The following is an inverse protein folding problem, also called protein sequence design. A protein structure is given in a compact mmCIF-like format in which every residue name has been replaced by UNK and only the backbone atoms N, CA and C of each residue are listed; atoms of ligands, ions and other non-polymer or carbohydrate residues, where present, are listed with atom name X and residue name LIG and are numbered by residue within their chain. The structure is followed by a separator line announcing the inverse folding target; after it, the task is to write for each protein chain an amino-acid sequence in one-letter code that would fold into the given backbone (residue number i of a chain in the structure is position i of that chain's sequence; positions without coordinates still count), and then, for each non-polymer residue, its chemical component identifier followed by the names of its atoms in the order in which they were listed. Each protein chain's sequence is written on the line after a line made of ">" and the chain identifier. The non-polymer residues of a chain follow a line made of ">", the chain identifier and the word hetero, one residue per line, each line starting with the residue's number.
data_IF_463458378528
#
_entry.id   IF_463458378528
#
_cell.length_a   1.000
_cell.length_b   1.000
_cell.length_c   1.000
_cell.angle_alpha   90.00
_cell.angle_beta   90.00
_cell.angle_gamma   90.00
#
_symmetry.space_group_name_H-M   'P 1'
#
loop_
_entity.id
_entity.type
_entity.pdbx_description
1 polymer ?
#
# COMPACT_ATOMS: atom_id res chain seq x y z
N UNK A 1 -9.82 -4.98 -20.93
CA UNK A 1 -9.27 -3.88 -21.54
C UNK A 1 -8.61 -3.61 -19.97
N UNK A 2 -7.27 -2.57 -20.47
CA UNK A 2 -6.09 -2.42 -19.41
C UNK A 2 -6.71 -1.56 -18.78
N UNK A 3 -6.80 -1.49 -17.37
CA UNK A 3 -7.18 -1.10 -16.46
C UNK A 3 -6.33 0.43 -15.78
N UNK A 4 -6.92 1.45 -15.76
CA UNK A 4 -6.36 2.43 -15.57
C UNK A 4 -6.01 2.95 -14.16
N UNK A 5 -5.18 2.75 -13.08
CA UNK A 5 -5.18 2.70 -11.89
C UNK A 5 -3.82 4.31 -11.73
N UNK A 6 -4.81 4.67 -10.53
CA UNK A 6 -3.92 6.23 -10.15
C UNK A 6 -3.50 5.83 -8.75
N UNK A 7 -2.29 6.16 -8.78
CA UNK A 7 -1.53 6.21 -7.58
C UNK A 7 -1.58 7.30 -6.47
N UNK A 8 -1.75 7.60 -5.69
CA UNK A 8 -1.47 8.94 -4.87
C UNK A 8 -0.58 8.68 -3.76
N UNK A 9 0.52 8.86 -3.58
CA UNK A 9 1.65 8.94 -2.72
C UNK A 9 2.97 9.67 -2.93
N UNK A 10 3.81 9.60 -1.91
CA UNK A 10 5.06 10.28 -2.04
C UNK A 10 6.08 9.52 -3.01
N UNK A 11 7.06 10.31 -3.28
CA UNK A 11 8.00 9.55 -4.11
C UNK A 11 9.02 9.08 -3.16
N UNK A 12 9.95 7.32 -3.69
CA UNK A 12 11.23 7.35 -3.53
C UNK A 12 12.07 7.21 -4.83
N UNK A 13 13.18 8.18 -4.37
CA UNK A 13 13.60 7.77 -5.87
C UNK A 13 15.03 7.09 -5.96
N UNK A 14 14.77 6.30 -4.53
CA UNK A 14 15.64 5.02 -4.66
C UNK A 14 14.69 3.37 -5.44
N UNK A 15 13.74 4.30 -6.06
CA UNK A 15 13.05 3.05 -6.53
C UNK A 15 12.03 2.25 -6.04
N UNK A 16 12.36 1.68 -4.34
CA UNK A 16 11.62 0.59 -3.63
C UNK A 16 10.25 0.73 -3.26
N UNK A 17 9.92 1.66 -3.00
CA UNK A 17 8.96 2.36 -2.37
C UNK A 17 7.74 3.34 -3.38
N UNK A 18 6.80 3.74 -2.64
CA UNK A 18 5.66 4.75 -3.26
C UNK A 18 5.93 4.91 -4.55
N UNK A 19 5.20 6.19 -5.13
CA UNK A 19 4.93 6.00 -6.49
C UNK A 19 5.94 5.17 -7.48
N UNK A 20 7.07 4.95 -7.32
CA UNK A 20 7.78 4.54 -8.31
C UNK A 20 7.71 2.74 -8.03
N UNK A 21 7.54 2.13 -6.32
CA UNK A 21 6.73 0.91 -6.20
C UNK A 21 5.35 1.12 -7.09
N UNK A 22 4.54 1.90 -6.79
CA UNK A 22 3.03 1.66 -7.03
C UNK A 22 3.21 1.45 -8.81
N UNK A 23 4.34 1.90 -9.49
CA UNK A 23 3.91 2.37 -11.02
C UNK A 23 4.48 1.17 -11.17
N UNK A 24 5.50 0.15 -10.85
CA UNK A 24 5.95 -0.82 -11.25
C UNK A 24 5.29 -2.16 -11.22
N UNK A 25 4.71 -1.82 -9.78
CA UNK A 25 3.62 -3.27 -9.15
C UNK A 25 2.34 -2.91 -10.01
N UNK A 26 1.74 -1.94 -10.42
CA UNK A 26 0.48 -1.84 -10.97
C UNK A 26 0.60 -2.25 -12.41
N UNK A 27 1.87 -2.02 -13.60
CA UNK A 27 2.49 -2.17 -14.66
C UNK A 27 2.65 -4.02 -14.58
N UNK A 28 3.33 -4.66 -13.72
CA UNK A 28 3.74 -5.44 -13.66
C UNK A 28 2.44 -6.56 -13.56
N UNK A 29 1.37 -6.07 -13.01
CA UNK A 29 -0.13 -6.88 -12.63
C UNK A 29 -0.76 -6.41 -14.16
N UNK A 30 -0.31 -5.59 -15.20
CA UNK A 30 -1.49 -5.28 -16.29
C UNK A 30 -2.10 -4.41 -16.27
N UNK A 31 -1.68 -3.39 -15.27
CA UNK A 31 -2.27 -1.99 -15.23
C UNK A 31 -1.72 -1.08 -15.91
N UNK A 32 -2.29 0.20 -16.24
CA UNK A 32 -2.16 1.35 -16.69
C UNK A 32 -1.80 2.00 -15.12
N UNK A 33 -0.52 2.57 -14.77
CA UNK A 33 -0.08 3.34 -14.16
C UNK A 33 -0.20 4.71 -14.40
N UNK A 34 -1.20 5.73 -13.20
CA UNK A 34 -0.99 7.09 -13.39
C UNK A 34 -0.30 7.47 -12.03
N UNK A 35 0.42 8.42 -11.25
CA UNK A 35 0.33 9.04 -10.13
C UNK A 35 0.29 10.62 -10.11
N UNK A 36 -0.27 10.88 -8.80
CA UNK A 36 -0.47 11.98 -7.94
C UNK A 36 0.64 11.92 -6.69
N UNK A 37 1.78 13.25 -6.84
CA UNK A 37 2.78 12.97 -6.32
C UNK A 37 2.51 14.00 -4.76
N UNK A 38 2.49 13.18 -3.71
CA UNK A 38 2.18 13.90 -2.04
C UNK A 38 3.66 14.42 -1.47
N UNK A 39 4.81 13.90 -2.23
CA UNK A 39 5.61 14.12 -1.09
C UNK A 39 6.92 13.85 -2.34
N UNK A 40 8.33 14.65 -2.18
CA UNK A 40 9.58 14.02 -2.53
C UNK A 40 10.44 13.85 -1.64
N UNK A 41 11.41 12.70 -1.39
CA UNK A 41 11.92 12.20 -0.47
C UNK A 41 13.87 12.44 -1.53
N UNK A 42 14.59 13.08 -0.23
CA UNK A 42 16.07 12.57 -0.58
C UNK A 42 16.24 10.83 0.47
N UNK A 43 16.09 9.90 -0.41
CA UNK A 43 15.84 7.95 0.20
C UNK A 43 16.78 7.62 -0.40
N UNK A 44 17.08 6.64 0.14
CA UNK A 44 17.78 5.71 -0.72
C UNK A 44 17.68 3.99 0.44
N UNK A 45 18.40 3.06 -0.14
CA UNK A 45 17.56 1.80 0.87
C UNK A 45 18.49 2.11 2.56
N UNK A 46 19.35 2.61 2.69
CA UNK A 46 19.48 2.84 4.11
C UNK A 46 18.44 3.77 5.14
N UNK A 47 17.65 4.82 4.64
CA UNK A 47 16.51 5.64 5.04
C UNK A 47 16.52 6.79 4.19
N UNK A 48 15.54 7.94 5.11
CA UNK A 48 15.17 8.84 4.56
C UNK A 48 15.78 10.23 5.06
N UNK A 49 16.77 10.97 4.53
CA UNK A 49 17.55 12.16 4.73
C UNK A 49 16.78 13.34 4.72
N UNK A 50 15.83 13.24 3.79
CA UNK A 50 15.10 14.54 3.34
C UNK A 50 13.50 14.76 2.72
N UNK A 51 12.61 15.10 3.29
CA UNK A 51 11.35 15.09 2.61
C UNK A 51 10.73 16.22 2.22
N UNK A 52 10.01 16.48 1.23
CA UNK A 52 9.28 17.81 1.06
C UNK A 52 8.09 17.36 0.70
N UNK A 53 7.13 17.90 1.38
CA UNK A 53 5.76 17.88 0.72
C UNK A 53 5.44 18.87 -0.17
N UNK A 54 4.23 18.32 -1.37
CA UNK A 54 3.72 18.96 -2.49
C UNK A 54 2.65 19.63 -1.68
N UNK A 55 2.59 21.12 -2.15
CA UNK A 55 1.42 21.43 -2.32
C UNK A 55 -0.09 21.08 -1.87
N UNK A 56 -0.81 20.89 -0.76
CA UNK A 56 -2.50 20.31 -1.20
C UNK A 56 -2.58 20.64 -2.04
N UNK A 57 -3.23 22.22 -2.48
CA UNK A 57 -3.66 22.53 -3.91
C UNK A 57 -3.56 21.82 -5.08
N UNK A 58 -1.47 21.94 -5.11
CA UNK A 58 -1.11 20.91 -6.70
C UNK A 58 -1.09 19.94 -6.12
N UNK A 59 -1.62 18.87 -5.49
CA UNK A 59 -1.92 17.64 -5.44
C UNK A 59 -3.42 17.32 -5.67
N UNK A 60 -4.20 18.25 -5.60
CA UNK A 60 -5.74 18.49 -5.91
C UNK A 60 -5.58 18.86 -7.55
N UNK A 61 -4.77 19.75 -7.80
CA UNK A 61 -4.56 19.90 -9.30
C UNK A 61 -4.28 18.33 -10.19
N UNK A 62 -3.55 17.83 -9.70
CA UNK A 62 -2.74 16.82 -10.15
C UNK A 62 -4.07 16.01 -10.70
N UNK A 63 -4.81 15.86 -9.47
CA UNK A 63 -5.54 14.19 -9.52
C UNK A 63 -6.87 15.03 -10.21
N UNK A 64 -7.22 16.59 -10.71
CA UNK A 64 -8.20 17.39 -11.25
C UNK A 64 -7.86 17.00 -12.78
N UNK A 65 -6.21 16.99 -13.05
CA UNK A 65 -6.21 17.34 -14.54
C UNK A 65 -5.99 15.68 -15.32
N UNK A 66 -6.38 14.59 -14.17
CA UNK A 66 -6.13 13.14 -14.66
C UNK A 66 -7.68 13.20 -14.74
N UNK A 67 -8.91 12.85 -13.76
CA UNK A 67 -9.88 12.64 -13.81
C UNK A 67 -10.89 13.64 -14.73
N UNK A 68 -10.24 14.74 -15.85
CA UNK A 68 -10.94 15.51 -16.56
C UNK A 68 -10.74 14.62 -18.06
N UNK A 69 -9.84 14.02 -18.14
CA UNK A 69 -8.89 13.31 -19.59
C UNK A 69 -9.24 11.97 -19.43
N UNK A 70 -8.91 11.40 -18.63
CA UNK A 70 -8.54 9.80 -18.34
C UNK A 70 -9.52 9.25 -17.04
N UNK A 71 -10.36 8.26 -17.92
CA UNK A 71 -10.99 7.31 -16.49
C UNK A 71 -9.72 6.43 -15.91
N UNK A 72 -10.26 6.80 -14.80
CA UNK A 72 -9.84 5.85 -13.76
C UNK A 72 -10.58 4.40 -13.17
N UNK A 73 -10.26 3.82 -12.96
CA UNK A 73 -10.94 2.07 -12.47
C UNK A 73 -10.60 1.71 -11.65
N UNK A 74 -9.66 2.31 -10.45
CA UNK A 74 -9.19 2.22 -9.43
C UNK A 74 -8.14 2.78 -8.41
N UNK A 75 -7.89 3.44 -7.66
CA UNK A 75 -7.25 4.40 -6.37
C UNK A 75 -6.36 3.32 -5.86
N UNK A 76 -5.12 3.37 -5.72
CA UNK A 76 -4.45 3.44 -4.56
C UNK A 76 -4.09 4.57 -3.91
N UNK A 77 -3.88 4.85 -2.53
CA UNK A 77 -3.71 6.11 -1.54
C UNK A 77 -2.34 4.78 -1.06
N UNK A 78 -1.56 5.95 -1.06
CA UNK A 78 -0.03 5.88 -0.05
C UNK A 78 -0.13 6.76 0.89
N UNK A 79 1.42 7.00 1.24
CA UNK A 79 1.81 8.23 2.44
C UNK A 79 1.04 9.56 2.31
N UNK A 80 0.70 10.22 2.61
CA UNK A 80 0.11 11.47 2.49
C UNK A 80 0.61 12.91 3.53
N UNK A 81 1.12 12.40 4.69
CA UNK A 81 2.15 12.93 5.59
C UNK A 81 0.93 14.26 6.36
N UNK A 82 -0.02 15.21 6.07
CA UNK A 82 -0.68 16.10 6.85
C UNK A 82 -1.87 15.40 7.13
N UNK A 83 -2.62 16.02 8.08
CA UNK A 83 -3.62 16.14 7.94
C UNK A 83 -4.70 16.81 6.81
N UNK A 84 -4.11 17.92 6.22
CA UNK A 84 -4.49 18.65 5.29
C UNK A 84 -4.72 18.45 3.89
N UNK A 85 -3.26 17.32 3.68
CA UNK A 85 -3.15 16.40 2.45
C UNK A 85 -4.16 15.38 2.50
N UNK A 86 -4.38 14.73 3.80
CA UNK A 86 -5.26 13.75 3.78
C UNK A 86 -6.98 14.29 3.47
N UNK A 87 -7.45 15.27 3.74
CA UNK A 87 -8.65 16.24 3.49
C UNK A 87 -8.72 16.48 2.26
N UNK A 88 -7.55 17.20 1.90
CA UNK A 88 -7.53 17.43 0.15
C UNK A 88 -7.62 16.07 -0.55
N UNK A 89 -7.01 15.21 -1.05
CA UNK A 89 -7.19 13.97 -1.55
C UNK A 89 -8.33 13.58 -1.42
N UNK A 90 -9.21 13.20 -0.19
CA UNK A 90 -10.23 12.82 -0.02
C UNK A 90 -11.42 13.43 -0.93
N UNK A 91 -11.17 15.00 -0.72
CA UNK A 91 -12.22 15.95 -1.34
C UNK A 91 -12.01 15.68 -2.92
N UNK A 92 -10.53 15.59 -3.23
CA UNK A 92 -10.60 15.54 -5.01
C UNK A 92 -11.03 14.35 -5.06
N UNK A 93 -11.17 13.08 -4.53
CA UNK A 93 -11.80 12.08 -5.46
C UNK A 93 -13.17 12.03 -4.95
N UNK A 94 -13.50 12.88 -4.42
CA UNK A 94 -15.40 12.63 -4.07
C UNK A 94 -15.96 12.60 -5.89
N UNK A 95 -16.98 11.99 -5.67
CA UNK A 95 -17.76 11.84 -6.68
C UNK A 95 -17.08 10.34 -7.58
N UNK A 96 -16.09 9.90 -7.17
CA UNK A 96 -15.42 9.24 -7.77
C UNK A 96 -15.58 7.29 -7.38
N UNK A 97 -16.72 6.94 -8.29
CA UNK A 97 -17.26 5.79 -8.00
C UNK A 97 -16.37 4.53 -8.12
N UNK A 98 -15.15 4.18 -7.83
CA UNK A 98 -14.58 2.59 -8.03
C UNK A 98 -13.43 2.45 -6.90
N UNK A 99 -13.04 1.27 -7.12
CA UNK A 99 -12.39 0.48 -5.64
C UNK A 99 -10.78 1.42 -5.37
N UNK A 100 -11.14 2.33 -3.97
CA UNK A 100 -10.01 2.74 -3.47
C UNK A 100 -9.33 2.34 -2.36
N UNK A 101 -8.36 1.69 -2.66
CA UNK A 101 -7.15 0.73 -1.52
C UNK A 101 -6.57 2.08 -0.97
N UNK A 102 -6.42 2.02 0.17
CA UNK A 102 -5.80 2.78 1.00
C UNK A 102 -5.00 2.15 2.11
N UNK A 103 -3.27 2.70 1.95
CA UNK A 103 -2.76 1.98 2.35
C UNK A 103 -1.96 2.79 3.40
N UNK A 104 -2.38 2.85 4.62
CA UNK A 104 -2.09 3.62 5.52
C UNK A 104 -0.97 3.85 6.22
N UNK A 105 0.19 4.31 5.34
CA UNK A 105 1.88 4.40 5.37
C UNK A 105 2.22 5.49 6.80
N UNK A 106 2.43 4.87 7.72
CA UNK A 106 2.67 5.80 9.31
C UNK A 106 4.28 6.30 8.79
N UNK A 107 5.12 5.04 8.73
CA UNK A 107 6.32 4.95 8.92
C UNK A 107 7.10 3.97 7.96
N UNK A 108 8.16 4.57 7.28
CA UNK A 108 9.73 4.10 6.38
C UNK A 108 9.80 3.13 7.13
N UNK A 109 10.41 2.15 5.61
CA UNK A 109 11.24 0.97 6.28
C UNK A 109 12.07 1.41 7.34
N UNK A 110 12.79 2.21 7.29
CA UNK A 110 14.20 3.14 8.39
C UNK A 110 13.58 3.19 9.40
N UNK A 111 12.10 3.29 9.85
CA UNK A 111 12.13 3.95 11.19
C UNK A 111 11.36 5.11 11.06
N UNK A 112 11.77 6.13 9.91
CA UNK A 112 11.34 7.53 9.91
C UNK A 112 9.79 7.44 9.86
N UNK A 113 9.17 8.26 10.48
CA UNK A 113 8.08 8.64 10.89
C UNK A 113 7.53 9.59 9.09
N UNK A 114 6.47 8.76 8.86
CA UNK A 114 6.10 9.83 7.77
C UNK A 114 4.72 10.94 7.21
N UNK A 115 3.92 9.71 8.38
CA UNK A 115 2.73 10.58 8.41
C UNK A 115 2.88 11.48 10.28
N UNK A 116 2.93 12.53 10.49
CA UNK A 116 2.63 13.36 11.54
C UNK A 116 1.29 12.88 12.47
N UNK A 117 1.83 13.12 13.93
CA UNK A 117 0.71 12.29 14.60
C UNK A 117 -0.49 13.18 14.74
N UNK A 118 -1.11 14.38 14.44
CA UNK A 118 -2.30 15.18 14.40
C UNK A 118 -2.91 14.80 12.27
N UNK A 119 -2.00 13.92 12.05
CA UNK A 119 -2.69 13.56 10.34
C UNK A 119 -3.31 12.14 10.90
N UNK A 120 -3.05 11.24 12.01
CA UNK A 120 -3.51 9.73 12.17
C UNK A 120 -5.27 9.52 12.19
N UNK A 121 -5.39 11.14 13.05
CA UNK A 121 -6.71 11.01 13.31
C UNK A 121 -7.32 11.82 12.13
N UNK A 122 -7.12 12.20 11.42
CA UNK A 122 -7.52 12.62 9.90
C UNK A 122 -7.69 11.23 9.02
N UNK A 123 -7.00 10.78 9.27
CA UNK A 123 -6.37 9.92 8.77
C UNK A 123 -7.63 8.61 9.22
N UNK A 124 -7.96 8.07 10.17
CA UNK A 124 -8.86 7.52 10.70
C UNK A 124 -10.37 7.68 10.51
N UNK A 125 -10.29 9.30 10.10
CA UNK A 125 -11.60 9.53 10.00
C UNK A 125 -12.32 9.46 8.35
N UNK A 126 -11.04 9.06 7.72
CA UNK A 126 -10.86 9.27 6.48
C UNK A 126 -11.24 7.54 5.85
N UNK A 127 -10.84 6.77 6.89
CA UNK A 127 -11.15 5.33 6.48
C UNK A 127 -12.15 4.50 6.06
N UNK A 128 -13.51 4.93 6.18
CA UNK A 128 -14.92 4.89 5.77
C UNK A 128 -15.40 5.33 4.24
N UNK A 129 -13.91 5.65 3.40
CA UNK A 129 -14.05 6.19 2.03
C UNK A 129 -13.55 5.38 2.08
N UNK A 130 -12.74 4.85 2.16
CA UNK A 130 -11.62 3.54 1.62
C UNK A 130 -12.78 2.36 1.10
N UNK A 131 -12.37 1.56 -0.16
CA UNK A 131 -13.10 0.34 0.18
C UNK A 131 -12.19 -0.77 0.68
N UNK A 132 -11.23 -0.89 0.96
CA UNK A 132 -9.94 -1.04 1.36
C UNK A 132 -9.16 -0.89 1.92
N UNK A 133 -8.81 -1.08 3.30
CA UNK A 133 -7.19 -0.55 3.78
C UNK A 133 -6.21 -1.92 4.02
N UNK A 134 -5.26 -1.53 4.25
CA UNK A 134 -4.28 -2.41 4.32
C UNK A 134 -3.34 -1.90 4.93
N UNK A 135 -3.51 -1.95 6.60
CA UNK A 135 -2.30 -1.86 7.51
C UNK A 135 -1.47 -2.99 8.14
N UNK A 136 -0.29 -2.92 8.01
CA UNK A 136 0.42 -3.36 9.11
C UNK A 136 0.24 -3.67 10.73
N UNK A 137 0.65 -4.51 11.19
CA UNK A 137 0.45 -4.65 13.08
C UNK A 137 0.82 -3.01 13.68
N UNK A 138 1.66 -2.85 13.57
CA UNK A 138 2.12 -1.37 14.06
C UNK A 138 0.60 -0.16 13.43
N UNK A 139 0.62 0.08 12.10
CA UNK A 139 0.35 0.70 12.08
C UNK A 139 -1.68 0.43 12.33
N UNK A 140 -2.33 -0.55 12.23
CA UNK A 140 -2.92 -1.14 13.26
C UNK A 140 -3.49 -0.89 14.93
N UNK A 141 -2.10 -1.01 14.93
CA UNK A 141 -2.52 -0.07 16.41
C UNK A 141 -2.19 1.17 16.98
N UNK A 142 -1.51 2.08 15.75
CA UNK A 142 -1.45 3.15 15.52
C UNK A 142 -3.36 3.82 15.61
N UNK A 143 -3.92 3.54 14.90
CA UNK A 143 -5.40 3.47 14.22
C UNK A 143 -6.05 3.34 15.30
N UNK A 144 -6.37 1.94 15.81
CA UNK A 144 -6.95 2.42 17.21
C UNK A 144 -6.52 2.66 18.29
N UNK A 145 -5.51 3.25 18.31
CA UNK A 145 -4.88 3.73 19.59
C UNK A 145 -5.23 2.28 21.12
N UNK A 146 -4.53 1.31 20.12
CA UNK A 146 -4.52 -0.35 21.12
C UNK A 146 -2.79 -0.62 21.18
N UNK A 147 -2.77 -1.85 21.67
CA UNK A 147 -0.81 -2.48 21.62
C UNK A 147 -1.02 -3.17 20.40
N UNK A 148 0.04 -3.42 19.58
CA UNK A 148 0.11 -4.45 18.44
C UNK A 148 -0.41 -5.90 19.00
N UNK A 149 -1.07 -6.20 17.67
CA UNK A 149 -1.24 -8.18 17.88
C UNK A 149 0.16 -8.59 17.71
N UNK A 150 0.13 -9.59 18.90
CA UNK A 150 1.38 -10.77 18.71
C UNK A 150 0.66 -12.37 18.46
N UNK A 151 -1.04 -12.52 18.13
CA UNK A 151 -1.10 -13.53 17.87
C UNK A 151 -2.16 -13.38 16.30
N UNK A 152 -2.71 -14.57 15.68
CA UNK A 152 -3.85 -14.41 15.18
C UNK A 152 -5.47 -14.21 15.65
N UNK A 153 -5.25 -14.43 17.37
CA UNK A 153 -6.81 -14.02 17.61
C UNK A 153 -6.69 -12.56 18.12
N UNK A 154 -5.47 -11.50 18.15
CA UNK A 154 -5.55 -10.19 18.24
C UNK A 154 -5.23 -9.81 16.89
N UNK A 155 -4.84 -10.54 16.11
CA UNK A 155 -5.01 -9.69 14.43
C UNK A 155 -6.58 -9.88 13.72
N UNK A 156 -7.83 -11.07 14.60
CA UNK A 156 -9.18 -11.29 14.23
C UNK A 156 -9.96 -9.82 15.02
N UNK A 157 -9.33 -9.58 16.00
CA UNK A 157 -9.91 -8.63 17.29
C UNK A 157 -9.44 -7.33 16.25
N UNK A 158 -8.22 -6.78 15.80
CA UNK A 158 -7.64 -5.87 15.56
C UNK A 158 -8.81 -5.60 13.97
N UNK A 159 -8.62 -6.78 13.52
CA UNK A 159 -9.29 -6.79 12.03
C UNK A 159 -10.64 -6.18 12.10
N UNK A 160 -11.69 -6.71 13.03
CA UNK A 160 -12.89 -6.80 13.79
C UNK A 160 -13.31 -4.98 13.95
N UNK A 161 -11.81 -4.60 14.46
CA UNK A 161 -12.12 -3.30 15.14
C UNK A 161 -11.77 -2.17 14.16
N UNK A 162 -11.01 -2.25 13.39
CA UNK A 162 -10.60 -1.36 12.50
C UNK A 162 -11.66 -1.51 11.49
N UNK A 163 -12.63 -2.40 10.81
CA UNK A 163 -14.12 -2.62 10.27
C UNK A 163 -15.00 -1.68 10.96
N UNK A 164 -14.68 -1.82 12.12
CA UNK A 164 -15.96 -0.89 12.63
C UNK A 164 -15.64 0.66 12.30
N UNK A 165 -14.55 1.08 12.10
CA UNK A 165 -13.93 2.25 12.04
C UNK A 165 -14.58 3.03 10.24
N UNK A 166 -15.08 1.96 9.62
CA UNK A 166 -16.09 2.50 8.41
C UNK A 166 -15.57 1.69 6.83
N UNK A 167 -14.49 1.47 6.98
CA UNK A 167 -13.92 0.74 5.71
C UNK A 167 -14.71 -0.56 5.30
N UNK A 168 -15.07 -0.75 3.69
CA UNK A 168 -15.55 -1.90 3.46
C UNK A 168 -14.82 -3.07 3.91
N UNK A 169 -13.74 -3.34 4.09
CA UNK A 169 -12.90 -4.36 3.93
C UNK A 169 -11.56 -4.35 4.52
N UNK A 170 -11.06 -4.54 5.66
CA UNK A 170 -9.55 -4.61 6.19
C UNK A 170 -8.66 -5.47 5.38
N UNK A 171 -7.69 -5.41 5.03
CA UNK A 171 -6.50 -6.47 4.58
C UNK A 171 -5.39 -6.48 5.74
N UNK A 172 -5.66 -6.84 6.48
CA UNK A 172 -4.68 -6.71 7.90
C UNK A 172 -3.42 -7.55 7.44
N UNK A 173 -2.27 -6.91 7.62
CA UNK A 173 -0.63 -7.84 6.90
C UNK A 173 0.03 -8.15 7.91
N UNK A 174 -0.15 -9.40 8.29
CA UNK A 174 0.56 -10.49 9.84
C UNK A 174 2.16 -10.59 9.22
N UNK A 175 2.99 -9.67 8.84
CA UNK A 175 4.18 -9.74 8.36
C UNK A 175 5.14 -9.49 9.64
N UNK A 176 4.36 -8.51 10.83
CA UNK A 176 5.38 -8.45 12.39
C UNK A 176 4.58 -9.54 13.20
N UNK A 177 4.05 -10.33 13.06
CA UNK A 177 3.95 -11.88 13.94
C UNK A 177 5.13 -12.58 14.34
N UNK A 178 5.67 -12.59 15.99
CA UNK A 178 7.01 -13.58 15.58
C UNK A 178 7.03 -14.81 15.59
N UNK A 179 5.74 -15.16 14.38
CA UNK A 179 5.32 -16.93 14.41
C UNK A 179 6.48 -16.88 12.87
N UNK A 180 6.85 -18.67 12.71
CA UNK A 180 7.32 -18.47 11.86
C UNK A 180 6.81 -18.66 10.54
N UNK A 181 5.25 -18.42 10.25
CA UNK A 181 4.55 -17.89 9.15
C UNK A 181 4.33 -16.50 9.09
N UNK A 182 3.82 -16.27 7.58
CA UNK A 182 3.39 -14.32 7.38
C UNK A 182 2.24 -14.57 6.63
N UNK A 183 0.72 -15.13 7.45
CA UNK A 183 -0.34 -15.10 7.40
C UNK A 183 -1.06 -13.58 7.03
N UNK A 184 -1.75 -13.14 6.29
CA UNK A 184 -2.55 -11.70 5.97
C UNK A 184 -3.59 -12.35 6.87
N UNK A 185 -4.75 -11.66 7.06
CA UNK A 185 -6.15 -11.67 7.13
C UNK A 185 -7.05 -10.20 6.80
N UNK A 186 -8.20 -11.04 5.95
CA UNK A 186 -8.74 -10.01 5.01
C UNK A 186 -10.29 -10.35 6.14
N UNK A 187 -10.94 -8.94 6.41
CA UNK A 187 -12.33 -9.13 6.89
C UNK A 187 -12.84 -7.99 6.37
N UNK A 188 -14.24 -8.60 6.06
CA UNK A 188 -14.94 -8.23 5.31
C UNK A 188 -16.67 -8.33 6.40
N UNK A 189 -17.83 -7.47 5.89
CA UNK A 189 -19.13 -7.98 6.29
C UNK A 189 -19.69 -9.61 6.58
N UNK A 190 -19.05 -10.32 5.59
CA UNK A 190 -19.69 -11.72 5.36
C UNK A 190 -17.96 -12.56 6.09
N UNK A 191 -17.66 -11.93 6.91
CA UNK A 191 -16.08 -12.70 7.44
C UNK A 191 -14.87 -12.49 7.44
N UNK A 192 -14.24 -13.76 7.71
CA UNK A 192 -13.16 -13.33 7.92
C UNK A 192 -12.08 -14.02 6.71
N UNK A 193 -11.04 -14.12 6.06
CA UNK A 193 -10.35 -14.77 5.18
C UNK A 193 -8.75 -15.07 5.03
N UNK A 194 -8.32 -16.31 5.82
CA UNK A 194 -6.98 -16.00 6.07
C UNK A 194 -6.08 -16.16 4.55
N UNK A 195 -4.93 -15.47 4.55
CA UNK A 195 -4.30 -15.55 3.34
C UNK A 195 -3.11 -15.87 3.92
N UNK A 196 -2.65 -17.42 3.43
CA UNK A 196 -0.99 -17.74 4.17
C UNK A 196 -0.04 -18.04 3.53
N UNK A 197 1.04 -17.54 3.40
CA UNK A 197 2.63 -17.54 3.50
C UNK A 197 3.57 -17.72 4.08
N UNK A 198 4.66 -18.10 3.13
CA UNK A 198 6.03 -18.66 3.67
C UNK A 198 6.26 -16.73 4.53
N UNK A 199 7.33 -17.39 5.28
CA UNK A 199 8.16 -16.31 5.53
C UNK A 199 9.77 -16.39 4.90
N UNK A 200 10.01 -15.25 4.39
CA UNK A 200 10.87 -15.13 3.47
C UNK A 200 12.49 -14.61 4.53
N UNK A 201 13.39 -15.69 4.69
CA UNK A 201 14.44 -14.83 5.27
C UNK A 201 15.67 -13.57 4.64
N UNK A 202 14.78 -12.43 4.44
CA UNK A 202 15.48 -11.83 3.39
C UNK A 202 15.04 -10.69 4.24
N UNK A 203 16.66 -9.35 3.88
CA UNK A 203 16.10 -8.27 4.38
C UNK A 203 15.75 -7.32 3.10
N UNK A 204 15.86 -7.97 1.82
CA UNK A 204 14.99 -7.22 0.47
C UNK A 204 13.22 -6.96 0.71
N UNK A 205 12.90 -6.05 1.59
CA UNK A 205 11.66 -6.10 2.05
C UNK A 205 10.98 -4.89 1.43
N UNK A 206 11.64 -3.71 0.99
CA UNK A 206 11.74 -2.44 1.32
C UNK A 206 10.14 -2.28 0.15
N UNK A 207 9.05 -1.67 0.26
CA UNK A 207 7.62 -1.26 -0.36
C UNK A 207 6.84 -2.77 -0.48
N UNK A 208 6.86 -3.56 0.37
CA UNK A 208 6.40 -4.20 0.73
C UNK A 208 4.60 -4.13 0.85
N UNK A 209 4.75 -3.16 1.67
CA UNK A 209 3.16 -3.02 1.60
C UNK A 209 2.75 -1.71 0.53
N UNK A 210 3.75 -1.01 -0.71
CA UNK A 210 3.23 -0.28 -1.27
C UNK A 210 3.02 -1.58 -2.39
N UNK A 211 4.06 -2.32 -3.01
CA UNK A 211 3.89 -3.72 -3.64
C UNK A 211 2.01 -4.08 -3.79
N UNK A 212 2.15 -4.59 -2.64
CA UNK A 212 1.00 -5.04 -2.32
C UNK A 212 -0.61 -4.70 -2.30
N UNK A 213 -0.66 -3.30 -1.83
CA UNK A 213 -1.62 -2.16 -2.08
C UNK A 213 -1.90 -1.71 -3.92
N UNK A 214 -0.94 -1.68 -4.25
CA UNK A 214 -1.14 -1.42 -5.70
C UNK A 214 -1.21 -2.86 -6.09
N UNK A 215 -1.14 -3.87 -6.32
CA UNK A 215 -1.34 -5.03 -7.22
C UNK A 215 -2.72 -5.05 -6.79
N UNK A 216 -3.25 -5.32 -5.60
CA UNK A 216 -4.35 -5.12 -4.71
C UNK A 216 -5.30 -4.76 -5.77
N UNK A 217 -5.54 -2.72 -5.88
CA UNK A 217 -6.27 -2.01 -6.63
C UNK A 217 -5.95 -2.53 -8.14
N UNK A 218 -4.47 -2.79 -8.44
CA UNK A 218 -5.01 -3.24 -10.12
C UNK A 218 -5.92 -4.42 -10.10
N UNK A 219 -5.90 -5.63 -9.54
CA UNK A 219 -6.70 -6.80 -9.41
C UNK A 219 -8.57 -6.38 -9.41
N UNK A 220 -8.15 -5.21 -8.50
CA UNK A 220 -9.71 -4.92 -8.19
C UNK A 220 -10.02 -3.82 -9.53
N UNK A 221 -9.20 -2.90 -9.99
CA UNK A 221 -9.53 -2.43 -11.03
C UNK A 221 -9.63 -3.21 -12.36
N UNK A 222 -9.15 -4.50 -12.59
CA UNK A 222 -10.06 -5.43 -13.62
C UNK A 222 -11.22 -6.01 -13.16
N UNK A 223 -11.54 -5.29 -12.56
CA UNK A 223 -12.89 -6.16 -11.75
C UNK A 223 -13.00 -7.70 -10.97
N UNK A 224 -11.64 -7.91 -10.53
CA UNK A 224 -11.35 -9.42 -9.87
C UNK A 224 -12.22 -9.27 -8.59
N UNK A 225 -13.61 -10.09 -8.14
CA UNK A 225 -13.07 -10.07 -6.46
C UNK A 225 -13.06 -9.96 -5.60
N UNK A 226 -13.35 -8.94 -4.96
CA UNK A 226 -12.23 -8.81 -3.34
C UNK A 226 -11.26 -9.80 -2.72
N UNK A 227 -11.70 -11.30 -2.79
CA UNK A 227 -10.88 -12.27 -2.05
C UNK A 227 -10.24 -12.63 -2.72
N UNK A 228 -10.25 -12.81 -4.40
CA UNK A 228 -9.28 -13.04 -5.28
C UNK A 228 -8.33 -11.96 -5.40
N UNK A 229 -8.78 -10.92 -5.24
CA UNK A 229 -7.67 -9.77 -5.78
C UNK A 229 -6.91 -10.42 -4.43
N UNK A 230 -7.22 -9.79 -3.27
CA UNK A 230 -6.33 -10.05 -1.35
C UNK A 230 -5.38 -11.36 -2.19
N UNK A 231 -5.81 -12.89 -2.49
CA UNK A 231 -4.85 -13.92 -2.76
C UNK A 231 -3.86 -13.07 -3.78
N UNK A 232 -4.16 -13.15 -5.07
CA UNK A 232 -3.52 -12.44 -6.09
C UNK A 232 -3.00 -11.32 -5.32
N UNK A 233 -2.80 -10.51 -4.95
CA UNK A 233 -1.89 -9.57 -4.57
C UNK A 233 -0.54 -10.16 -3.33
N UNK A 234 -1.40 -11.36 -2.82
CA UNK A 234 -0.38 -11.71 -1.42
C UNK A 234 0.74 -12.62 -2.62
N UNK A 235 0.39 -13.34 -3.50
CA UNK A 235 0.88 -13.84 -4.24
C UNK A 235 2.07 -13.68 -5.34
N UNK A 236 1.38 -12.11 -5.31
CA UNK A 236 2.45 -11.63 -6.26
C UNK A 236 3.70 -10.95 -5.34
N UNK A 237 3.30 -10.51 -4.46
CA UNK A 237 4.28 -10.10 -3.18
C UNK A 237 5.00 -11.30 -2.80
N UNK A 238 4.58 -12.16 -2.37
CA UNK A 238 5.30 -13.05 -1.75
C UNK A 238 6.53 -13.65 -3.00
N UNK A 239 6.42 -13.99 -4.47
CA UNK A 239 6.90 -14.26 -5.07
C UNK A 239 8.24 -12.87 -5.24
N UNK A 240 7.59 -11.64 -5.51
CA UNK A 240 8.71 -10.29 -5.77
C UNK A 240 9.80 -10.12 -4.35
N UNK A 241 9.22 -10.85 -3.57
CA UNK A 241 10.03 -11.11 -1.77
C UNK A 241 11.21 -12.11 -2.40
N UNK A 242 10.39 -13.55 -2.33
CA UNK A 242 11.17 -14.60 -2.98
C UNK A 242 12.48 -14.64 -3.65
N UNK A 243 12.41 -13.69 -4.94
CA UNK A 243 13.17 -13.42 -6.01
C UNK A 243 14.09 -12.26 -6.11
N UNK A 244 13.75 -11.60 -4.52
CA UNK A 244 14.37 -10.00 -4.63
C UNK A 244 16.13 -9.95 -4.67
N UNK A 245 16.45 -10.60 -4.41
CA UNK A 245 18.20 -11.32 -4.16
C UNK A 245 18.87 -11.53 -5.71
N UNK A 246 18.20 -11.68 -6.59
CA UNK A 246 18.88 -11.52 -7.97
C UNK A 246 18.93 -9.48 -8.02
N UNK A 247 18.30 -8.71 -7.45
CA UNK A 247 18.35 -7.39 -7.56
C UNK A 247 19.94 -7.36 -7.02
N UNK A 248 20.86 -6.06 -7.28
CA UNK A 248 21.77 -5.44 -6.59
C UNK A 248 21.44 -4.11 -6.28
N UNK A 249 20.53 -3.36 -5.66
CA UNK A 249 19.99 -2.32 -5.11
C UNK A 249 20.21 -2.16 -4.07
N UNK A 250 21.99 -0.97 -3.69
CA UNK A 250 22.07 -0.62 -2.54
C UNK A 250 22.40 -1.43 -1.66
N UNK A 251 23.08 -0.88 -0.25
CA UNK A 251 23.65 -1.69 0.75
C UNK A 251 22.54 -1.76 1.86
N UNK A 252 21.81 -1.34 2.25
CA UNK A 252 20.77 -1.60 3.13
C UNK A 252 19.33 -2.10 2.80
N UNK A 253 18.39 -2.07 3.36
CA UNK A 253 17.12 -2.84 3.13
C UNK A 253 16.61 -2.63 1.69
N UNK A 254 17.24 -3.90 0.53
CA UNK A 254 16.58 -4.08 -0.86
C UNK A 254 15.52 -3.90 -1.03
N UNK A 255 14.83 -3.45 -2.12
CA UNK A 255 13.67 -3.35 -2.62
C UNK A 255 13.41 -4.71 -3.27
N UNK A 256 11.82 -5.02 -2.82
CA UNK A 256 11.53 -6.56 -3.67
C UNK A 256 11.49 -6.25 -5.31
N UNK A 257 11.15 -7.46 -5.77
CA UNK A 257 11.48 -7.78 -7.10
C UNK A 257 10.20 -7.88 -8.16
N UNK A 258 9.53 -6.31 -8.15
CA UNK A 258 8.34 -6.15 -9.09
C UNK A 258 8.25 -7.07 -10.30
N UNK A 259 9.48 -7.22 -11.47
CA UNK A 259 9.19 -7.75 -12.69
C UNK A 259 9.70 -9.04 -12.62
N UNK A 260 9.94 -10.24 -11.38
CA UNK A 260 9.98 -11.18 -11.13
C UNK A 260 10.00 -12.27 -12.54
N UNK A 261 8.35 -12.09 -13.33
CA UNK A 261 7.59 -12.74 -13.86
C UNK A 261 8.21 -12.48 -15.51
N UNK A 262 8.96 -11.30 -15.80
CA UNK A 262 9.74 -11.15 -16.77
C UNK A 262 11.23 -11.95 -17.10
N UNK A 263 11.63 -12.50 -15.97
CA UNK A 263 13.29 -12.35 -15.63
C UNK A 263 12.92 -14.31 -15.38
N UNK A 264 11.74 -14.70 -15.57
CA UNK A 264 11.73 -16.26 -15.44
C UNK A 264 12.17 -16.68 -16.34
N UNK A 265 13.19 -17.96 -16.41
CA UNK A 265 13.50 -18.12 -18.21
C UNK A 265 15.19 -17.52 -18.92
N UNK A 266 15.08 -15.95 -18.15
CA UNK A 266 16.45 -15.83 -18.70
C UNK A 266 17.69 -16.15 -17.58
N UNK A 267 17.89 -17.33 -18.17
CA UNK A 267 19.41 -18.00 -17.83
C UNK A 267 20.45 -16.73 -18.80
N UNK A 268 20.96 -15.85 -18.58
CA UNK A 268 22.08 -15.17 -19.08
C UNK A 268 23.56 -15.97 -18.72
#
# INVERSE_FOLDING_TARGET
>A
MIPNILSIAGSDPSGGAGIQADIKAISANGGYAMAAITALTAQNTRGVTGMQMIEPAFVAQQIAALRADIRIDAVKIGMLGTSEMVATVFAALDGLDVPLVLDPVMVAKGGDRLLRADAVAALRDALSQANVITPNLPEAADLLGQDEAVSESGMEEQARALLALGPKAVLLKGGHLPSGACPDLLATADGLLWLQGPRHATQRTHGTGCTLSSALATCLGQGMPLAQAATAAKAYVARAIATADALSVGHGHGPTHHFHALFEGSTR
#
